data_IF_751632515774
#
_entry.id   IF_751632515774
#
_cell.length_a   1.000
_cell.length_b   1.000
_cell.length_c   1.000
_cell.angle_alpha   90.00
_cell.angle_beta   90.00
_cell.angle_gamma   90.00
#
_symmetry.space_group_name_H-M   'P 1'
#
loop_
_entity.id
_entity.type
_entity.pdbx_description
1 polymer ?
#
# COMPACT_ATOMS: atom_id res chain seq x y z
N UNK A 1 35.54 12.09 6.16
CA UNK A 1 33.93 11.60 5.66
C UNK A 1 35.36 10.37 4.70
N UNK A 2 34.66 9.76 4.84
CA UNK A 2 34.67 8.54 3.64
C UNK A 2 34.52 8.82 2.49
N UNK A 3 35.14 7.94 1.62
CA UNK A 3 34.34 8.41 0.32
C UNK A 3 32.69 7.51 -0.30
N UNK A 4 32.87 6.52 -0.13
CA UNK A 4 31.74 5.62 -0.27
C UNK A 4 31.37 4.67 1.29
N UNK A 5 29.81 4.67 1.23
CA UNK A 5 29.28 3.66 1.99
C UNK A 5 28.41 2.79 1.45
N UNK A 6 28.22 2.23 2.35
CA UNK A 6 27.76 0.33 1.41
C UNK A 6 26.66 0.14 2.78
N UNK A 7 25.34 0.06 2.34
CA UNK A 7 24.09 -0.83 3.15
C UNK A 7 23.37 -1.54 2.62
N UNK A 8 23.15 -3.11 2.61
CA UNK A 8 21.98 -3.95 2.16
C UNK A 8 21.55 -4.14 3.28
N UNK A 9 19.98 -4.69 2.47
CA UNK A 9 18.99 -4.93 3.33
C UNK A 9 17.77 -5.30 2.60
N UNK A 10 16.76 -6.32 3.15
CA UNK A 10 15.41 -6.37 2.75
C UNK A 10 14.50 -5.39 2.39
N UNK A 11 14.41 -4.37 3.35
CA UNK A 11 13.64 -3.19 3.38
C UNK A 11 12.15 -3.31 3.46
N UNK A 12 11.36 -4.22 3.93
CA UNK A 12 9.88 -4.97 3.91
C UNK A 12 9.74 -5.14 5.60
N UNK A 13 8.53 -4.20 5.59
CA UNK A 13 8.29 -2.56 4.72
C UNK A 13 9.44 -1.26 5.79
N UNK A 14 10.19 -0.98 4.36
CA UNK A 14 10.85 0.56 4.59
C UNK A 14 9.97 1.00 6.21
N UNK A 15 11.04 1.05 7.42
CA UNK A 15 10.73 2.05 8.25
C UNK A 15 11.47 2.76 9.07
N UNK A 16 10.82 3.74 9.71
CA UNK A 16 11.89 4.57 10.26
C UNK A 16 13.10 4.29 10.78
N UNK A 17 13.39 2.90 11.49
CA UNK A 17 14.76 2.87 12.18
C UNK A 17 15.41 2.87 11.00
N UNK A 18 15.18 1.95 9.50
CA UNK A 18 15.93 1.87 8.52
C UNK A 18 16.46 3.37 8.32
N UNK A 19 15.70 4.34 8.16
CA UNK A 19 15.57 5.54 7.89
C UNK A 19 16.88 6.11 8.30
N UNK A 20 16.30 6.12 9.63
CA UNK A 20 17.82 6.23 10.56
C UNK A 20 19.12 6.34 10.47
N UNK A 21 18.69 5.13 10.42
CA UNK A 21 21.08 3.87 9.93
C UNK A 21 20.62 4.67 8.80
N UNK A 22 19.78 5.12 7.51
CA UNK A 22 20.77 5.92 6.22
C UNK A 22 21.18 6.95 6.34
N UNK A 23 19.82 8.31 7.26
CA UNK A 23 20.48 9.46 7.10
C UNK A 23 21.77 9.50 8.06
N UNK A 24 22.07 8.71 9.38
CA UNK A 24 23.47 8.66 9.67
C UNK A 24 24.75 7.96 8.83
N UNK A 25 24.23 7.37 7.97
CA UNK A 25 25.12 6.86 7.17
C UNK A 25 25.75 7.59 6.30
N UNK A 26 24.57 8.54 5.42
CA UNK A 26 25.07 9.43 5.06
C UNK A 26 25.62 10.73 5.01
N UNK A 27 25.63 11.04 6.30
CA UNK A 27 26.07 12.05 7.55
C UNK A 27 27.95 11.58 7.32
N UNK A 28 28.75 10.35 6.58
CA UNK A 28 29.58 9.96 7.09
C UNK A 28 30.50 9.74 5.84
N UNK A 29 29.63 9.95 4.47
CA UNK A 29 30.35 9.41 3.45
C UNK A 29 30.08 10.65 2.10
N UNK A 30 30.77 10.37 1.07
CA UNK A 30 30.39 11.18 -0.14
C UNK A 30 29.51 10.74 -0.92
N UNK A 31 29.57 9.40 -1.04
CA UNK A 31 28.54 8.42 -2.14
C UNK A 31 27.82 7.10 -1.19
N UNK A 32 26.42 7.17 -1.09
CA UNK A 32 26.11 5.72 0.20
C UNK A 32 25.30 5.08 -1.10
N UNK A 33 25.67 3.86 -1.43
CA UNK A 33 25.51 3.05 -2.35
C UNK A 33 24.33 2.24 -1.22
N UNK A 34 22.72 2.21 -1.38
CA UNK A 34 22.03 0.77 -0.85
C UNK A 34 21.16 0.02 -1.61
N UNK A 35 21.80 -1.35 -1.31
CA UNK A 35 21.15 -2.47 -2.08
C UNK A 35 20.40 -3.30 -1.67
N UNK A 36 19.04 -3.34 -2.33
CA UNK A 36 17.77 -3.71 -1.72
C UNK A 36 17.66 -5.24 -2.50
N UNK A 37 17.25 -6.11 -1.20
CA UNK A 37 17.36 -7.76 -1.68
C UNK A 37 15.66 -8.00 -1.43
N UNK A 38 15.99 -9.45 -1.65
CA UNK A 38 14.11 -10.10 -1.85
C UNK A 38 14.15 -9.98 -0.02
N UNK A 39 12.95 -10.72 0.56
CA UNK A 39 12.77 -10.59 2.02
C UNK A 39 12.94 -12.57 1.54
N UNK A 40 13.90 -13.06 2.30
CA UNK A 40 13.68 -14.13 2.52
C UNK A 40 12.61 -15.26 2.90
N UNK A 41 11.47 -14.77 3.95
CA UNK A 41 10.45 -15.27 3.81
C UNK A 41 8.92 -13.82 3.63
N UNK A 42 8.60 -13.87 2.83
CA UNK A 42 7.95 -12.47 2.16
C UNK A 42 6.98 -12.69 2.95
N UNK A 43 6.51 -11.27 3.48
CA UNK A 43 4.65 -11.32 4.60
C UNK A 43 3.44 -11.93 3.26
N UNK A 44 2.94 -13.42 3.24
CA UNK A 44 1.87 -13.46 2.73
C UNK A 44 0.94 -12.73 2.11
N UNK A 45 0.53 -11.82 3.24
CA UNK A 45 -0.43 -10.86 3.03
C UNK A 45 -0.29 -10.23 2.12
N UNK A 46 0.84 -9.33 1.99
CA UNK A 46 0.90 -8.51 1.10
C UNK A 46 1.95 -8.68 -0.27
N UNK A 47 1.41 -8.03 -1.83
CA UNK A 47 2.40 -8.00 -2.63
C UNK A 47 3.25 -7.65 -2.81
N UNK A 48 4.40 -7.72 -2.11
CA UNK A 48 5.86 -6.59 -2.66
C UNK A 48 6.77 -6.91 -3.10
N UNK A 49 7.18 -6.23 -4.63
CA UNK A 49 8.29 -6.71 -5.03
C UNK A 49 9.82 -6.15 -5.06
N UNK A 50 10.74 -5.84 -5.53
CA UNK A 50 11.65 -5.01 -5.45
C UNK A 50 11.61 -3.73 -6.06
N UNK A 51 10.87 -4.19 -7.11
CA UNK A 51 10.89 -2.33 -7.46
C UNK A 51 9.69 -1.22 -6.56
N UNK A 52 8.62 -2.15 -5.67
CA UNK A 52 7.93 -1.29 -5.07
C UNK A 52 8.76 -0.57 -4.17
N UNK A 53 10.17 -1.69 -3.23
CA UNK A 53 11.09 -1.51 -2.44
C UNK A 53 12.04 -0.06 -3.12
N UNK A 54 12.17 -0.34 -3.99
CA UNK A 54 12.84 0.70 -4.54
C UNK A 54 12.26 2.03 -4.85
N UNK A 55 10.93 1.65 -5.19
CA UNK A 55 10.28 3.10 -5.16
C UNK A 55 10.33 4.17 -4.10
N UNK A 56 9.92 3.20 -2.74
CA UNK A 56 9.99 3.63 -1.70
C UNK A 56 11.10 4.72 -0.85
N UNK A 57 12.29 3.97 -1.47
CA UNK A 57 13.58 4.17 -1.26
C UNK A 57 13.98 5.45 -2.43
N UNK A 58 13.36 5.40 -3.29
CA UNK A 58 13.52 6.60 -4.04
C UNK A 58 13.12 7.89 -3.92
N UNK A 59 11.55 7.73 -3.52
CA UNK A 59 11.17 8.72 -3.00
C UNK A 59 11.06 9.38 -1.58
N UNK A 60 11.76 8.09 -0.51
CA UNK A 60 12.14 8.65 0.85
C UNK A 60 13.06 9.60 0.81
N UNK A 61 13.85 9.26 -0.38
CA UNK A 61 15.64 10.18 -0.69
C UNK A 61 15.81 11.08 -1.16
N UNK A 62 14.92 11.11 -2.55
CA UNK A 62 15.16 11.82 -3.29
C UNK A 62 15.33 13.45 -3.68
N UNK A 63 15.79 13.85 -2.44
CA UNK A 63 16.42 15.18 -2.10
C UNK A 63 18.08 14.92 -1.80
N UNK A 64 18.35 13.82 -1.80
CA UNK A 64 19.82 13.43 -1.57
C UNK A 64 20.56 12.69 -2.64
N UNK A 65 20.61 13.23 -3.81
CA UNK A 65 21.34 13.32 -4.71
C UNK A 65 22.48 11.88 -4.66
N UNK A 66 23.33 12.31 -3.83
CA UNK A 66 24.13 11.12 -3.22
C UNK A 66 23.80 10.12 -2.66
N UNK A 67 22.69 9.29 -2.12
CA UNK A 67 22.50 8.30 -1.95
C UNK A 67 22.00 7.09 -3.24
N UNK A 68 22.51 6.43 -3.38
CA UNK A 68 22.40 5.66 -4.72
C UNK A 68 21.02 4.32 -4.29
N UNK A 69 20.49 4.19 -4.90
CA UNK A 69 19.41 2.95 -4.81
C UNK A 69 19.41 2.13 -5.86
N UNK A 70 19.87 0.82 -5.62
CA UNK A 70 19.82 -0.32 -6.47
C UNK A 70 19.42 -1.51 -6.05
N UNK A 71 18.88 -2.91 -6.97
CA UNK A 71 18.32 -3.52 -6.81
C UNK A 71 19.50 -5.32 -7.18
N UNK A 72 19.39 -5.90 -5.60
CA UNK A 72 20.18 -6.94 -6.04
C UNK A 72 19.17 -8.17 -6.07
N UNK A 73 18.91 -8.54 -7.24
CA UNK A 73 17.45 -9.76 -7.32
C UNK A 73 18.17 -11.02 -7.24
N UNK A 74 19.29 -11.63 -7.17
CA UNK A 74 19.87 -12.67 -7.03
C UNK A 74 20.55 -12.66 -5.43
N UNK A 75 20.40 -11.89 -5.05
CA UNK A 75 21.06 -12.16 -3.58
C UNK A 75 19.77 -12.05 -2.60
N UNK A 76 19.79 -12.95 -1.49
CA UNK A 76 18.71 -13.70 -0.36
C UNK A 76 19.40 -13.21 0.74
N UNK A 77 19.73 -12.19 1.54
CA UNK A 77 19.90 -11.85 3.02
C UNK A 77 19.44 -12.84 3.64
N UNK A 78 19.65 -13.67 4.55
CA UNK A 78 19.30 -14.37 5.93
C UNK A 78 18.12 -13.23 6.89
N UNK A 79 17.31 -14.28 6.39
CA UNK A 79 16.74 -13.31 7.86
C UNK A 79 16.87 -13.78 9.71
N UNK A 80 16.46 -13.29 10.70
CA UNK A 80 16.67 -13.19 11.67
C UNK A 80 16.07 -14.92 12.14
N UNK A 81 14.53 -15.40 11.53
CA UNK A 81 13.76 -16.43 11.27
C UNK A 81 14.55 -18.08 11.27
N UNK A 82 14.97 -17.98 10.48
CA UNK A 82 15.56 -19.38 10.14
C UNK A 82 16.95 -19.70 11.12
N UNK A 83 17.33 -20.50 11.76
CA UNK A 83 18.50 -21.16 11.85
C UNK A 83 19.38 -20.35 10.66
N UNK A 84 20.34 -19.31 11.04
CA UNK A 84 21.36 -19.24 10.37
C UNK A 84 22.16 -20.92 9.21
N UNK A 85 21.07 -20.55 8.30
CA UNK A 85 22.69 -20.93 7.32
C UNK A 85 23.24 -19.85 6.63
N UNK A 86 23.99 -19.68 7.40
CA UNK A 86 24.74 -18.16 7.41
C UNK A 86 25.92 -18.12 6.04
N UNK A 87 25.89 -16.75 5.48
CA UNK A 87 25.87 -16.66 3.99
C UNK A 87 27.93 -17.37 4.96
N UNK A 88 28.25 -17.88 3.97
CA UNK A 88 29.62 -18.13 4.40
C UNK A 88 30.61 -16.54 4.25
N UNK A 89 31.59 -16.42 4.76
CA UNK A 89 32.66 -15.26 4.71
C UNK A 89 33.08 -15.71 3.62
N UNK A 90 33.08 -16.65 3.11
CA UNK A 90 33.65 -16.72 1.06
C UNK A 90 32.53 -15.49 0.42
N UNK A 91 30.64 -16.13 0.55
CA UNK A 91 29.72 -15.89 0.07
C UNK A 91 29.91 -14.46 0.16
N UNK A 92 29.88 -13.76 1.07
CA UNK A 92 29.71 -12.26 1.28
C UNK A 92 30.58 -12.19 0.66
N UNK A 93 32.25 -12.16 0.52
CA UNK A 93 33.46 -11.68 0.00
C UNK A 93 32.84 -11.88 -1.38
N UNK A 94 32.84 -12.63 -1.79
CA UNK A 94 32.38 -13.10 -3.41
C UNK A 94 31.18 -11.83 -4.11
N UNK A 95 30.14 -12.01 -2.72
CA UNK A 95 29.15 -10.38 -3.29
C UNK A 95 29.64 -9.22 -3.18
N UNK A 96 30.83 -8.71 -2.16
CA UNK A 96 31.51 -7.40 -2.30
C UNK A 96 32.57 -7.58 -3.46
N UNK A 97 32.75 -8.47 -4.12
CA UNK A 97 34.08 -8.44 -5.37
C UNK A 97 33.03 -8.32 -6.96
N UNK A 98 31.47 -8.90 -6.52
CA UNK A 98 30.37 -8.76 -7.80
C UNK A 98 30.51 -7.07 -7.90
N UNK A 99 30.18 -7.24 -6.65
CA UNK A 99 29.66 -5.68 -6.17
C UNK A 99 30.48 -4.41 -6.90
N UNK A 100 31.76 -4.62 -6.28
CA UNK A 100 32.70 -3.62 -6.60
C UNK A 100 32.99 -3.89 -8.22
N UNK A 101 33.02 -5.39 -9.09
CA UNK A 101 33.29 -5.51 -10.46
C UNK A 101 32.26 -4.10 -10.95
N UNK A 102 30.82 -4.62 -10.54
CA UNK A 102 29.90 -3.67 -11.07
C UNK A 102 29.39 -2.27 -11.00
N UNK A 103 30.33 -2.15 -9.96
CA UNK A 103 30.43 -0.34 -9.20
C UNK A 103 32.00 0.12 -8.99
N UNK A 104 32.52 0.74 -10.00
CA UNK A 104 33.70 0.77 -9.77
C UNK A 104 34.03 1.64 -8.58
N UNK A 105 33.58 2.73 -8.44
CA UNK A 105 33.24 3.32 -7.31
C UNK A 105 33.68 2.22 -6.39
N UNK A 106 32.78 1.68 -6.30
CA UNK A 106 32.87 0.87 -4.87
C UNK A 106 34.58 0.30 -4.80
N UNK A 107 35.52 -0.18 -5.91
CA UNK A 107 36.53 -0.26 -5.68
C UNK A 107 37.61 0.37 -5.15
N UNK A 108 38.38 0.38 -3.94
CA UNK A 108 39.69 0.62 -3.47
C UNK A 108 40.50 1.40 -4.84
N UNK A 109 40.31 2.91 -5.25
CA UNK A 109 41.45 3.03 -6.05
C UNK A 109 42.80 3.17 -5.27
N UNK A 110 44.18 2.42 -5.60
CA UNK A 110 45.48 2.43 -5.25
C UNK A 110 45.96 3.61 -6.07
N UNK A 111 45.11 4.32 -6.23
CA UNK A 111 46.05 5.72 -6.02
C UNK A 111 47.08 6.74 -4.81
N UNK A 112 47.71 7.37 -5.04
CA UNK A 112 49.60 7.54 -4.40
C UNK A 112 48.74 8.83 -3.17
N UNK A 113 47.41 8.52 -3.18
CA UNK A 113 46.84 9.94 -2.27
C UNK A 113 46.17 9.55 -1.26
N UNK A 114 45.62 8.01 -1.10
CA UNK A 114 45.46 7.22 0.43
C UNK A 114 43.90 7.11 0.30
N UNK A 115 43.67 6.49 -1.13
CA UNK A 115 42.30 5.93 -0.99
C UNK A 115 41.37 4.96 0.04
N UNK A 116 40.57 5.18 0.64
CA UNK A 116 39.88 4.64 1.70
C UNK A 116 38.84 3.40 1.18
N UNK A 117 39.18 2.18 1.55
CA UNK A 117 38.14 1.23 1.07
C UNK A 117 36.93 1.43 1.75
N UNK A 118 36.18 1.50 0.81
CA UNK A 118 34.60 1.47 0.89
C UNK A 118 33.87 1.06 2.45
N UNK A 119 33.05 1.52 2.80
CA UNK A 119 32.59 1.11 4.43
C UNK A 119 30.91 0.78 4.20
N UNK A 120 31.01 -0.72 5.24
CA UNK A 120 29.57 -1.23 5.38
C UNK A 120 28.90 -0.69 6.31
N UNK A 121 27.53 -0.21 6.09
CA UNK A 121 27.10 0.55 7.62
C UNK A 121 25.82 -1.24 7.64
N UNK A 122 25.83 -1.01 9.37
CA UNK A 122 24.83 -2.73 9.69
C UNK A 122 24.45 -1.67 11.16
N UNK A 123 23.13 -2.49 11.48
CA UNK A 123 22.90 -2.71 12.76
C UNK A 123 23.83 -3.24 13.60
N UNK A 124 24.03 -2.93 14.94
CA UNK A 124 24.53 -3.38 15.80
C UNK A 124 24.47 -5.24 15.76
N UNK A 125 23.41 -5.63 15.85
CA UNK A 125 22.12 -6.74 15.22
C UNK A 125 22.56 -7.36 14.52
N UNK A 126 23.18 -6.92 13.23
CA UNK A 126 22.71 -7.44 12.18
C UNK A 126 23.94 -8.65 12.04
N UNK A 127 23.52 -10.07 11.70
CA UNK A 127 24.13 -10.95 11.19
C UNK A 127 25.73 -11.03 10.65
N UNK A 128 26.09 -10.29 9.84
CA UNK A 128 27.38 -9.71 9.27
C UNK A 128 28.09 -8.96 10.05
N UNK A 129 28.03 -8.43 11.26
CA UNK A 129 28.82 -8.00 12.09
C UNK A 129 29.99 -9.29 12.76
N UNK A 130 29.55 -10.27 13.33
CA UNK A 130 30.61 -11.11 12.95
C UNK A 130 31.23 -11.75 12.24
N UNK A 131 31.03 -11.60 10.99
CA UNK A 131 31.66 -11.90 10.00
C UNK A 131 33.06 -10.81 9.99
N UNK A 132 34.40 -11.13 9.26
CA UNK A 132 35.46 -10.50 8.93
C UNK A 132 35.25 -10.41 7.57
N UNK A 133 34.65 -9.14 7.53
CA UNK A 133 34.72 -8.49 6.18
C UNK A 133 35.81 -7.75 5.95
N UNK A 134 36.61 -7.82 4.45
CA UNK A 134 37.51 -7.23 4.02
C UNK A 134 37.51 -5.77 4.11
N UNK A 135 35.76 -5.32 4.25
CA UNK A 135 35.80 -4.01 4.41
C UNK A 135 35.42 -3.55 5.91
N UNK A 136 35.90 -2.17 5.95
CA UNK A 136 35.87 -2.06 7.14
C UNK A 136 34.21 -1.29 7.57
N UNK A 137 33.72 -2.65 8.83
CA UNK A 137 32.29 -2.10 9.23
C UNK A 137 32.24 -0.79 9.93
N UNK A 138 31.26 -0.21 9.95
CA UNK A 138 30.73 1.07 10.82
C UNK A 138 29.11 0.04 11.15
N UNK A 139 29.15 -0.19 12.83
CA UNK A 139 28.10 -0.62 13.53
C UNK A 139 27.33 0.59 13.68
N UNK A 140 26.44 0.89 13.46
CA UNK A 140 25.03 1.97 13.71
C UNK A 140 24.31 1.04 15.28
N UNK A 141 23.84 2.18 16.11
CA UNK A 141 23.47 1.64 17.55
C UNK A 141 21.58 1.37 16.71
N UNK A 142 21.59 -0.02 17.37
CA UNK A 142 20.13 -0.26 17.06
C UNK A 142 19.10 0.89 17.75
N UNK A 143 18.58 0.95 17.10
CA UNK A 143 17.27 2.21 16.83
C UNK A 143 16.28 1.84 18.30
N UNK A 144 16.46 1.70 18.93
CA UNK A 144 15.31 1.33 20.04
C UNK A 144 13.97 1.36 19.42
N UNK A 145 13.41 0.43 19.55
CA UNK A 145 11.31 0.56 19.29
C UNK A 145 11.11 0.28 18.24
N UNK A 146 11.96 -0.09 17.37
CA UNK A 146 12.03 -0.11 15.49
C UNK A 146 12.55 -2.07 15.57
N UNK A 147 11.35 -2.76 15.43
CA UNK A 147 12.41 -4.19 15.67
C UNK A 147 11.12 -4.78 13.90
N UNK A 148 12.50 -4.89 12.94
CA UNK A 148 11.96 -5.10 11.56
C UNK A 148 11.29 -6.09 11.80
N UNK A 149 11.37 -7.96 12.29
CA UNK A 149 10.62 -8.92 12.13
C UNK A 149 9.13 -8.38 13.07
N UNK A 150 9.23 -7.41 13.96
CA UNK A 150 7.90 -6.86 14.55
C UNK A 150 6.97 -6.62 13.53
N UNK A 151 7.66 -5.95 12.72
CA UNK A 151 6.99 -4.58 11.63
C UNK A 151 6.26 -5.49 10.48
N UNK A 152 7.29 -6.17 10.21
CA UNK A 152 7.84 -7.16 9.17
C UNK A 152 6.01 -8.06 9.42
N UNK A 153 6.02 -8.61 10.54
CA UNK A 153 4.81 -10.12 10.60
C UNK A 153 3.80 -9.13 10.97
N UNK A 154 3.79 -7.92 11.22
CA UNK A 154 2.38 -7.31 12.06
C UNK A 154 2.38 -5.92 11.76
N UNK A 155 2.56 -5.35 10.03
CA UNK A 155 2.25 -4.11 9.67
C UNK A 155 1.30 -2.74 10.35
N UNK A 156 0.63 -3.46 10.67
CA UNK A 156 -0.56 -2.72 11.03
C UNK A 156 -0.98 -2.63 12.65
N UNK A 157 -0.35 -3.17 13.60
CA UNK A 157 0.07 -2.92 14.66
C UNK A 157 1.52 -1.56 15.04
N UNK A 158 1.84 -2.44 13.82
CA UNK A 158 3.70 -1.20 14.22
C UNK A 158 3.59 -0.22 13.19
N UNK A 159 2.02 0.30 12.47
CA UNK A 159 1.78 1.32 11.43
C UNK A 159 2.81 2.64 11.36
N UNK A 160 3.12 3.22 12.71
CA UNK A 160 3.48 4.32 13.04
C UNK A 160 5.05 4.49 12.89
N UNK A 161 5.80 3.04 12.52
CA UNK A 161 7.07 2.74 12.81
C UNK A 161 6.81 2.54 10.91
N UNK A 162 6.25 2.26 10.18
CA UNK A 162 6.20 2.31 8.59
C UNK A 162 6.61 3.68 8.03
N UNK A 163 7.35 4.01 7.50
CA UNK A 163 7.95 4.97 6.48
C UNK A 163 6.42 5.26 5.60
N UNK A 164 6.01 6.96 5.37
CA UNK A 164 4.83 7.15 5.12
C UNK A 164 4.92 6.66 3.18
N UNK A 165 6.04 6.42 2.22
CA UNK A 165 5.81 5.95 0.98
C UNK A 165 5.70 4.61 0.94
N UNK A 166 6.05 3.66 2.06
CA UNK A 166 5.64 2.06 2.47
C UNK A 166 4.27 2.10 2.52
N UNK A 167 3.71 3.11 2.99
CA UNK A 167 2.14 2.64 3.68
C UNK A 167 1.15 2.49 2.85
N UNK A 168 1.28 2.82 1.62
CA UNK A 168 0.28 2.77 0.40
C UNK A 168 0.33 1.56 -0.10
N UNK A 169 1.31 0.19 0.17
CA UNK A 169 1.13 -1.09 -0.17
C UNK A 169 0.60 -1.42 1.21
N UNK A 170 1.04 -1.18 1.91
CA UNK A 170 0.40 -2.46 3.13
C UNK A 170 -1.08 -1.98 4.03
N UNK A 171 -1.34 -0.78 3.41
CA UNK A 171 -2.62 -0.15 3.61
C UNK A 171 -3.99 -1.07 2.80
N UNK A 172 -4.90 -1.69 3.31
CA UNK A 172 -5.96 -2.33 2.98
C UNK A 172 -7.40 -1.63 2.82
N UNK A 173 -7.80 -1.85 1.26
CA UNK A 173 -9.28 -1.20 0.57
C UNK A 173 -10.20 -1.76 1.24
N UNK A 174 -11.04 -0.95 1.68
CA UNK A 174 -12.37 -1.28 2.00
C UNK A 174 -13.51 -0.67 1.10
N UNK A 175 -14.13 -0.94 -0.13
CA UNK A 175 -15.26 -0.10 -0.49
C UNK A 175 -16.25 0.06 -0.03
N UNK A 176 -16.96 0.97 0.61
CA UNK A 176 -18.86 0.65 0.64
C UNK A 176 -19.55 0.80 -0.55
N UNK A 177 -20.00 -0.18 -0.83
CA UNK A 177 -20.96 -0.04 -2.06
C UNK A 177 -22.70 -0.24 -1.25
N UNK A 178 -23.50 -0.11 -2.59
CA UNK A 178 -25.30 0.04 -2.15
C UNK A 178 -25.46 0.87 -3.10
N UNK A 179 -27.20 0.93 -3.31
CA UNK A 179 -27.99 1.50 -3.73
C UNK A 179 -27.80 3.19 -3.72
N UNK A 180 -28.46 3.85 -4.16
CA UNK A 180 -28.73 5.36 -3.71
C UNK A 180 -29.63 5.51 -2.55
N UNK A 181 -29.47 6.07 -1.66
CA UNK A 181 -29.71 6.68 -0.45
C UNK A 181 -29.53 5.60 0.81
N UNK A 182 -28.30 4.98 0.45
CA UNK A 182 -28.21 3.88 1.44
C UNK A 182 -27.37 3.91 2.65
N UNK A 183 -26.66 5.15 2.33
CA UNK A 183 -26.11 6.13 3.88
C UNK A 183 -24.31 5.72 3.66
N UNK A 184 -24.14 5.33 2.49
CA UNK A 184 -22.38 5.11 2.13
C UNK A 184 -21.61 6.08 2.55
N UNK A 185 -22.04 7.47 1.82
CA UNK A 185 -20.83 8.51 1.98
C UNK A 185 -20.62 8.72 3.63
N UNK A 186 -22.05 8.55 4.62
CA UNK A 186 -22.47 8.89 5.95
C UNK A 186 -21.94 8.04 6.61
N UNK A 187 -21.54 6.77 6.62
CA UNK A 187 -20.73 5.68 6.93
C UNK A 187 -19.73 5.56 6.89
N UNK A 188 -18.90 6.17 5.36
CA UNK A 188 -17.61 6.34 5.02
C UNK A 188 -17.15 7.30 6.49
N UNK A 189 -17.69 8.45 6.30
CA UNK A 189 -16.85 9.39 6.92
C UNK A 189 -17.18 8.89 8.92
N UNK A 190 -18.08 8.25 9.26
CA UNK A 190 -17.89 8.11 10.64
C UNK A 190 -16.85 6.98 10.55
N UNK A 191 -16.89 5.75 9.97
CA UNK A 191 -15.49 4.85 9.59
C UNK A 191 -14.05 5.24 9.68
N UNK A 192 -14.23 6.87 8.67
CA UNK A 192 -13.44 7.15 8.63
C UNK A 192 -12.65 8.24 10.02
N UNK A 193 -13.42 8.88 10.38
CA UNK A 193 -13.23 9.23 12.00
C UNK A 193 -13.05 8.27 12.91
N UNK A 194 -13.79 7.08 12.90
CA UNK A 194 -13.72 6.31 13.89
C UNK A 194 -11.99 5.42 13.95
N UNK A 195 -11.52 5.03 12.86
CA UNK A 195 -10.33 4.21 12.04
C UNK A 195 -9.36 5.24 12.46
N UNK A 196 -9.34 6.97 12.08
CA UNK A 196 -7.91 7.28 11.47
C UNK A 196 -8.14 7.24 10.41
N UNK A 197 -8.90 7.18 9.32
CA UNK A 197 -8.59 6.26 7.68
C UNK A 197 -8.66 7.08 7.05
N UNK A 198 -7.58 7.34 5.81
CA UNK A 198 -8.00 8.36 4.71
C UNK A 198 -9.36 7.09 4.08
N UNK A 199 -9.70 8.27 2.57
CA UNK A 199 -10.88 7.23 1.89
C UNK A 199 -10.91 8.67 0.62
N UNK A 200 -11.12 7.56 -0.28
CA UNK A 200 -11.47 8.19 -2.03
C UNK A 200 -13.31 8.46 -1.58
N UNK A 201 -13.32 9.42 -2.34
CA UNK A 201 -15.01 9.79 -2.44
C UNK A 201 -15.35 9.33 -3.85
N UNK A 202 -16.47 8.95 -4.22
CA UNK A 202 -17.30 8.55 -5.32
C UNK A 202 -16.77 10.13 -6.86
N UNK A 203 -16.40 9.77 -7.45
CA UNK A 203 -15.77 10.63 -8.48
C UNK A 203 -17.36 10.89 -9.70
N UNK A 204 -18.20 9.71 -9.63
CA UNK A 204 -19.82 10.02 -10.47
C UNK A 204 -19.95 11.02 -10.52
N UNK A 205 -20.32 11.62 -9.05
CA UNK A 205 -20.67 12.17 -8.26
C UNK A 205 -20.67 14.16 -8.32
N UNK A 206 -19.26 13.70 -7.99
CA UNK A 206 -18.46 15.40 -9.11
C UNK A 206 -18.39 15.31 -10.41
N UNK A 207 -18.12 14.06 -10.87
CA UNK A 207 -18.53 14.61 -12.75
C UNK A 207 -19.71 15.24 -12.46
N UNK A 208 -21.09 14.65 -11.90
CA UNK A 208 -22.30 15.24 -12.56
C UNK A 208 -22.07 16.63 -12.30
N UNK A 209 -22.00 17.12 -10.68
CA UNK A 209 -21.97 18.41 -10.47
C UNK A 209 -21.07 19.42 -10.99
N UNK A 210 -19.78 18.78 -11.52
CA UNK A 210 -19.22 19.99 -12.43
C UNK A 210 -19.07 20.44 -13.77
N UNK A 211 -19.35 18.94 -14.04
CA UNK A 211 -19.20 18.38 -15.63
C UNK A 211 -20.77 18.66 -16.76
N UNK A 212 -21.65 18.04 -15.88
CA UNK A 212 -22.86 18.10 -16.02
C UNK A 212 -24.18 19.29 -15.87
N UNK A 213 -23.13 19.98 -14.83
CA UNK A 213 -24.73 21.15 -14.40
C UNK A 213 -25.31 20.82 -13.46
N UNK A 214 -24.95 19.78 -12.99
CA UNK A 214 -25.91 18.85 -11.52
C UNK A 214 -26.91 17.96 -11.90
N UNK A 215 -27.26 17.62 -13.57
CA UNK A 215 -27.78 16.35 -13.73
C UNK A 215 -27.16 15.21 -14.75
N UNK A 216 -27.57 14.19 -14.77
CA UNK A 216 -27.67 12.63 -14.90
C UNK A 216 -28.00 13.03 -16.63
N UNK A 217 -28.68 13.80 -16.98
CA UNK A 217 -29.76 14.12 -18.44
C UNK A 217 -28.65 14.13 -19.49
N UNK A 218 -27.25 14.90 -19.57
CA UNK A 218 -26.15 14.57 -20.31
C UNK A 218 -25.24 13.39 -20.45
N UNK A 219 -25.18 12.44 -19.33
CA UNK A 219 -24.40 11.97 -19.43
C UNK A 219 -24.47 10.58 -20.23
N UNK A 220 -23.41 10.18 -20.96
CA UNK A 220 -22.94 9.39 -21.94
C UNK A 220 -21.98 8.50 -22.05
N UNK A 221 -22.49 7.54 -22.25
CA UNK A 221 -21.33 6.49 -22.30
C UNK A 221 -20.11 6.52 -22.48
N UNK A 222 -19.20 7.75 -23.07
CA UNK A 222 -18.29 8.19 -23.14
C UNK A 222 -17.41 8.65 -22.21
N UNK A 223 -18.68 8.89 -21.01
CA UNK A 223 -17.97 9.01 -19.79
C UNK A 223 -17.53 8.51 -18.46
N UNK A 224 -17.97 7.43 -18.87
CA UNK A 224 -17.52 6.29 -17.67
C UNK A 224 -16.07 6.31 -17.58
N UNK A 225 -15.43 6.03 -18.83
CA UNK A 225 -13.97 5.95 -18.37
C UNK A 225 -12.84 7.30 -17.95
N UNK A 226 -13.79 8.50 -17.79
CA UNK A 226 -13.01 9.43 -17.66
C UNK A 226 -13.51 9.65 -15.74
N UNK A 227 -14.55 9.12 -15.19
CA UNK A 227 -15.23 9.09 -14.31
C UNK A 227 -14.32 7.95 -13.29
N UNK A 228 -14.17 6.48 -13.86
CA UNK A 228 -13.47 5.86 -13.45
C UNK A 228 -11.90 5.97 -13.34
N UNK A 229 -11.21 6.90 -14.49
CA UNK A 229 -9.95 7.25 -14.22
C UNK A 229 -9.76 8.02 -13.06
N UNK A 230 -10.27 9.16 -13.08
CA UNK A 230 -10.66 10.04 -11.54
C UNK A 230 -11.02 9.14 -10.45
N UNK A 231 -11.85 8.25 -10.46
CA UNK A 231 -11.80 7.53 -9.29
C UNK A 231 -10.63 6.87 -8.95
N UNK A 232 -9.94 6.36 -9.28
CA UNK A 232 -8.81 5.20 -9.83
C UNK A 232 -7.34 6.27 -8.95
N UNK A 233 -7.56 7.88 -9.64
CA UNK A 233 -6.63 8.30 -8.95
C UNK A 233 -7.06 8.90 -7.11
N UNK A 234 -8.38 9.31 -7.11
CA UNK A 234 -8.79 9.33 -6.00
C UNK A 234 -8.13 8.32 -4.99
N UNK A 235 -8.49 7.16 -5.33
CA UNK A 235 -8.15 6.07 -4.42
C UNK A 235 -6.70 5.69 -4.01
N UNK A 236 -6.21 5.83 -4.99
CA UNK A 236 -4.27 6.02 -5.16
C UNK A 236 -4.00 7.44 -4.49
N UNK A 237 -4.69 8.26 -4.44
CA UNK A 237 -4.07 9.37 -3.41
C UNK A 237 -4.40 9.08 -2.10
N UNK A 238 -5.72 8.39 -1.84
CA UNK A 238 -6.59 8.35 -0.33
C UNK A 238 -5.50 6.84 0.10
N UNK A 239 -4.51 5.74 -0.52
CA UNK A 239 -3.76 4.86 -0.36
C UNK A 239 -2.25 5.71 -0.04
N UNK A 240 -1.74 6.84 -0.69
CA UNK A 240 -0.82 7.23 -0.86
C UNK A 240 -0.72 7.88 0.75
N UNK A 241 0.54 7.88 1.91
CA UNK A 241 0.66 8.51 2.79
C UNK A 241 -0.39 8.29 3.84
N UNK A 242 -1.28 6.57 3.61
CA UNK A 242 -1.76 6.39 4.31
C UNK A 242 -1.66 6.67 5.84
N UNK A 243 -3.08 7.40 6.60
CA UNK A 243 -2.73 7.52 8.24
C UNK A 243 -2.86 6.49 9.09
N UNK A 244 -3.65 5.86 8.29
CA UNK A 244 -4.10 4.12 9.03
C UNK A 244 -4.19 3.11 8.35
N UNK A 245 -3.94 1.46 8.65
CA UNK A 245 -3.58 0.36 7.91
C UNK A 245 -4.81 0.04 7.25
N UNK A 246 -5.97 1.05 7.01
CA UNK A 246 -7.08 1.12 6.43
C UNK A 246 -7.37 1.92 5.33
N UNK A 247 -7.62 2.20 4.29
CA UNK A 247 -8.24 3.09 3.34
C UNK A 247 -9.86 2.73 2.83
N UNK A 248 -10.82 3.56 2.96
CA UNK A 248 -12.03 3.42 2.75
C UNK A 248 -12.37 4.46 1.73
N UNK A 249 -13.52 3.50 0.83
CA UNK A 249 -13.65 3.67 -0.92
C UNK A 249 -15.00 3.91 -0.62
N UNK A 250 -15.35 5.15 -0.98
CA UNK A 250 -17.03 5.36 -1.32
C UNK A 250 -17.09 5.30 -2.90
N UNK A 251 -18.06 4.15 -3.10
CA UNK A 251 -18.28 3.11 -4.31
C UNK A 251 -17.18 1.90 -4.53
N UNK A 252 -17.03 1.92 -5.68
CA UNK A 252 -16.57 1.11 -6.69
C UNK A 252 -16.40 1.28 -7.77
N UNK A 253 -15.53 0.01 -8.91
CA UNK A 253 -15.54 0.33 -10.11
C UNK A 253 -16.98 -1.17 -10.19
N UNK A 254 -17.41 -1.39 -9.81
CA UNK A 254 -18.86 -2.34 -10.34
C UNK A 254 -20.00 -1.22 -9.92
N UNK A 255 -20.07 -0.24 -9.14
CA UNK A 255 -21.28 0.57 -8.88
C UNK A 255 -21.26 1.11 -10.18
N UNK A 256 -20.08 2.02 -10.65
CA UNK A 256 -19.65 2.80 -11.77
C UNK A 256 -20.18 2.28 -13.21
N UNK A 257 -20.10 0.24 -12.96
CA UNK A 257 -20.61 -0.62 -13.93
C UNK A 257 -22.35 -0.56 -13.98
N UNK A 258 -22.65 -0.78 -12.78
CA UNK A 258 -24.02 -0.59 -12.70
C UNK A 258 -24.89 0.53 -12.35
N UNK A 259 -24.35 1.62 -12.83
CA UNK A 259 -24.66 2.79 -13.30
C UNK A 259 -24.97 2.78 -15.18
N UNK A 260 -23.38 2.48 -15.54
CA UNK A 260 -23.60 2.43 -16.89
C UNK A 260 -24.85 1.34 -17.55
N UNK A 261 -24.80 0.50 -17.12
CA UNK A 261 -25.55 -0.89 -17.59
C UNK A 261 -26.92 -0.47 -17.05
N UNK A 262 -27.17 0.70 -16.28
CA UNK A 262 -28.41 1.31 -15.83
C UNK A 262 -29.14 2.21 -16.85
N UNK A 263 -28.27 2.91 -17.24
CA UNK A 263 -28.69 4.18 -18.12
C UNK A 263 -28.54 4.04 -19.48
N UNK A 264 -27.19 3.36 -19.83
CA UNK A 264 -26.87 2.70 -21.41
C UNK A 264 -27.20 1.23 -21.48
N UNK A 265 -27.71 0.70 -20.45
CA UNK A 265 -28.21 -0.90 -21.54
C UNK A 265 -27.20 -1.78 -21.84
N UNK A 266 -26.03 -1.55 -21.43
CA UNK A 266 -24.98 -2.11 -21.84
C UNK A 266 -23.59 -2.26 -20.66
N UNK A 267 -22.99 -3.50 -21.18
CA UNK A 267 -21.39 -3.10 -20.21
C UNK A 267 -20.34 -2.16 -20.89
N UNK A 268 -19.65 -1.66 -20.20
CA UNK A 268 -18.30 -1.16 -20.93
C UNK A 268 -16.98 -1.75 -20.32
N UNK A 269 -16.36 -1.63 -21.43
CA UNK A 269 -14.79 -3.12 -21.32
C UNK A 269 -13.95 -2.47 -20.76
N UNK A 270 -13.98 -1.02 -20.86
CA UNK A 270 -13.07 -0.18 -20.01
C UNK A 270 -13.36 -0.49 -18.63
N UNK A 271 -14.45 -0.57 -18.01
CA UNK A 271 -15.04 -0.31 -16.41
C UNK A 271 -14.71 -2.22 -15.83
N UNK A 272 -15.54 -2.79 -16.79
CA UNK A 272 -14.90 -4.28 -16.47
C UNK A 272 -13.10 -4.57 -16.76
N UNK A 273 -12.57 -4.11 -17.11
CA UNK A 273 -11.12 -3.75 -16.88
C UNK A 273 -10.46 -3.35 -15.52
N UNK A 274 -11.14 -2.22 -15.11
CA UNK A 274 -10.96 -1.43 -14.18
C UNK A 274 -11.51 -2.44 -12.84
N UNK A 275 -12.50 -3.05 -12.65
CA UNK A 275 -13.15 -3.87 -11.81
C UNK A 275 -12.16 -4.92 -11.19
N UNK A 276 -11.49 -5.77 -12.23
CA UNK A 276 -10.79 -6.61 -12.52
C UNK A 276 -9.18 -6.48 -11.86
N UNK A 277 -8.91 -5.20 -12.35
CA UNK A 277 -7.02 -4.20 -12.14
C UNK A 277 -6.76 -3.97 -10.94
N UNK A 278 -7.86 -3.09 -10.38
CA UNK A 278 -8.35 -2.00 -9.18
C UNK A 278 -9.31 -2.69 -8.30
N UNK A 279 -9.12 -3.95 -7.68
CA UNK A 279 -9.62 -4.70 -6.75
C UNK A 279 -9.72 -4.32 -5.24
N UNK A 280 -10.55 -3.93 -4.94
CA UNK A 280 -10.61 -3.92 -3.51
C UNK A 280 -10.51 -4.94 -2.66
N UNK A 281 -9.79 -4.64 -1.48
CA UNK A 281 -9.92 -5.73 -0.40
C UNK A 281 -10.83 -6.56 -0.03
N UNK A 282 -11.07 -5.58 0.12
CA UNK A 282 -12.52 -5.65 0.43
C UNK A 282 -13.95 -5.19 0.46
N UNK A 283 -14.98 -5.77 0.27
CA UNK A 283 -16.48 -5.06 -0.30
C UNK A 283 -17.42 -4.84 0.91
N UNK A 284 -17.69 -3.95 1.54
CA UNK A 284 -19.41 -3.52 2.41
C UNK A 284 -20.64 -3.50 1.50
N UNK A 285 -21.59 -4.11 1.20
CA UNK A 285 -22.36 -4.14 0.46
C UNK A 285 -23.79 -3.70 1.70
N UNK A 286 -23.98 -2.38 1.68
CA UNK A 286 -25.39 -1.88 2.48
C UNK A 286 -26.60 -2.41 1.48
N UNK A 287 -28.04 -2.62 2.08
CA UNK A 287 -28.72 -3.13 1.51
C UNK A 287 -29.76 -1.98 1.58
N UNK A 288 -30.74 -2.37 0.47
CA UNK A 288 -31.60 -1.11 0.17
C UNK A 288 -32.75 -0.94 0.79
N UNK A 289 -32.55 -1.07 2.14
CA UNK A 289 -33.89 -1.29 3.07
C UNK A 289 -34.01 0.38 4.02
N UNK A 290 -33.19 1.70 4.02
CA UNK A 290 -33.62 2.51 4.74
C UNK A 290 -34.17 3.54 3.60
N UNK A 291 -34.63 4.53 4.07
CA UNK A 291 -35.71 5.42 3.86
C UNK A 291 -35.04 6.04 2.93
N UNK A 292 -35.48 6.50 1.55
CA UNK A 292 -35.39 7.07 0.60
C UNK A 292 -35.00 9.31 1.02
N UNK A 293 -33.96 9.33 0.55
CA UNK A 293 -34.19 10.94 0.64
C UNK A 293 -33.50 11.59 -0.56
N UNK A 294 -34.62 12.07 -1.27
CA UNK A 294 -33.93 13.26 -2.06
C UNK A 294 -33.18 14.65 -2.17
N UNK A 295 -32.03 14.26 -2.88
CA UNK A 295 -30.78 15.41 -2.49
C UNK A 295 -30.98 16.13 -4.12
N UNK A 296 -31.39 16.12 -4.93
CA UNK A 296 -32.03 16.91 -6.06
C UNK A 296 -31.50 16.16 -7.52
N UNK A 297 -29.86 14.99 -6.99
CA UNK A 297 -29.42 14.27 -8.04
C UNK A 297 -29.75 12.93 -7.90
N UNK A 298 -30.78 12.09 -7.78
CA UNK A 298 -30.43 11.32 -7.47
C UNK A 298 -31.92 10.92 -8.43
N UNK A 299 -31.52 9.69 -9.00
CA UNK A 299 -32.92 9.21 -10.21
C UNK A 299 -33.53 8.13 -9.60
N UNK A 300 -32.81 6.93 -9.14
CA UNK A 300 -33.33 6.36 -8.56
C UNK A 300 -34.24 6.25 -7.72
N UNK A 301 -35.64 6.87 -7.35
CA UNK A 301 -36.24 6.74 -6.43
C UNK A 301 -37.27 5.84 -6.19
N UNK A 302 -37.81 5.28 -7.14
CA UNK A 302 -38.67 4.56 -6.74
C UNK A 302 -38.20 2.58 -6.04
N UNK A 303 -39.33 2.41 -5.43
CA UNK A 303 -38.41 1.33 -4.88
C UNK A 303 -38.02 -0.31 -5.89
N UNK A 304 -38.93 0.00 -6.69
CA UNK A 304 -38.75 -1.09 -8.54
C UNK A 304 -37.29 -0.70 -8.69
N UNK A 305 -36.87 0.46 -8.71
CA UNK A 305 -35.79 1.03 -9.53
C UNK A 305 -34.41 0.67 -8.50
N UNK A 306 -34.65 0.68 -7.36
CA UNK A 306 -33.77 0.52 -6.22
C UNK A 306 -33.32 -1.01 -6.36
N UNK A 307 -34.34 -1.86 -6.34
CA UNK A 307 -34.33 -3.43 -6.12
C UNK A 307 -33.40 -3.95 -7.33
N UNK A 308 -33.98 -3.40 -8.28
CA UNK A 308 -33.50 -3.70 -9.65
C UNK A 308 -31.92 -3.27 -9.95
N UNK A 309 -31.50 -1.73 -9.20
CA UNK A 309 -30.02 -1.75 -9.00
C UNK A 309 -29.28 -2.68 -8.48
N UNK A 310 -30.13 -2.59 -7.42
CA UNK A 310 -29.26 -3.39 -6.30
C UNK A 310 -29.08 -5.39 -6.62
N UNK A 311 -29.94 -5.43 -7.67
CA UNK A 311 -29.79 -7.16 -8.20
C UNK A 311 -28.98 -6.88 -9.31
N UNK A 312 -28.80 -5.92 -9.67
CA UNK A 312 -27.27 -5.44 -11.03
C UNK A 312 -26.55 -5.59 -10.17
N UNK A 313 -25.91 -4.88 -8.96
CA UNK A 313 -25.00 -4.90 -8.15
C UNK A 313 -24.39 -6.36 -8.11
N UNK A 314 -25.36 -7.03 -7.47
CA UNK A 314 -25.14 -8.64 -7.18
C UNK A 314 -24.69 -9.55 -8.79
N UNK A 315 -25.41 -9.05 -9.19
CA UNK A 315 -25.10 -9.81 -10.56
C UNK A 315 -23.41 -9.24 -11.27
N UNK A 316 -23.27 -7.94 -11.40
CA UNK A 316 -21.96 -7.73 -11.86
C UNK A 316 -20.68 -8.60 -10.64
N UNK A 317 -21.00 -8.33 -9.48
CA UNK A 317 -20.47 -9.22 -8.22
C UNK A 317 -19.66 -10.63 -8.89
N UNK A 318 -21.06 -11.01 -8.80
CA UNK A 318 -20.48 -12.55 -9.22
C UNK A 318 -20.40 -12.77 -10.36
N UNK A 319 -20.36 -12.01 -11.69
CA UNK A 319 -19.48 -11.97 -12.52
C UNK A 319 -18.21 -11.65 -12.62
N UNK A 320 -17.69 -10.71 -11.57
CA UNK A 320 -15.88 -10.94 -11.44
C UNK A 320 -15.57 -11.64 -10.34
N UNK A 321 -16.20 -12.32 -9.51
CA UNK A 321 -15.83 -13.06 -8.45
C UNK A 321 -15.57 -12.52 -7.05
N UNK A 322 -16.39 -11.35 -7.18
CA UNK A 322 -16.33 -10.67 -6.22
C UNK A 322 -17.61 -11.38 -4.89
N UNK A 323 -17.03 -11.67 -3.51
CA UNK A 323 -18.17 -11.51 -2.53
C UNK A 323 -18.23 -10.70 -1.46
N UNK A 324 -18.95 -9.76 -1.87
CA UNK A 324 -19.13 -8.55 -0.66
C UNK A 324 -19.75 -9.10 0.95
N UNK A 325 -19.40 -8.28 1.76
CA UNK A 325 -19.83 -8.39 2.93
C UNK A 325 -21.02 -7.79 2.90
N UNK A 326 -22.17 -8.32 3.94
CA UNK A 326 -23.68 -7.83 3.54
C UNK A 326 -23.98 -6.85 4.98
N UNK A 327 -24.36 -5.76 4.85
CA UNK A 327 -24.92 -5.01 6.35
C UNK A 327 -26.23 -4.53 5.65
N UNK A 328 -27.55 -5.42 6.50
CA UNK A 328 -28.66 -5.28 6.20
C UNK A 328 -29.76 -4.83 7.41
N UNK A 329 -29.11 -4.38 8.09
CA UNK A 329 -29.41 -3.37 9.39
C UNK A 329 -30.18 -2.35 8.85
N UNK A 330 -31.56 -2.09 9.14
CA UNK A 330 -32.21 -0.72 8.94
C UNK A 330 -31.88 0.58 9.42
N UNK A 331 -30.89 0.29 10.65
CA UNK A 331 -30.65 1.10 11.45
C UNK A 331 -29.36 2.13 11.16
N UNK A 332 -28.94 3.09 11.38
CA UNK A 332 -27.78 3.53 10.24
C UNK A 332 -26.98 3.90 11.73
N UNK A 333 -27.41 3.59 12.97
CA UNK A 333 -26.38 3.34 13.93
C UNK A 333 -25.81 1.69 14.11
N UNK A 334 -26.94 0.76 13.97
CA UNK A 334 -26.39 -0.62 13.89
C UNK A 334 -25.59 -0.76 12.46
N UNK A 335 -25.83 0.18 11.22
CA UNK A 335 -25.12 -0.63 10.13
C UNK A 335 -24.14 0.22 10.42
N UNK A 336 -23.09 1.14 11.26
CA UNK A 336 -21.80 1.55 12.04
C UNK A 336 -21.05 0.24 12.91
N UNK A 337 -22.11 0.10 13.42
CA UNK A 337 -21.86 -1.05 14.37
C UNK A 337 -21.04 -2.46 13.39
N UNK A 338 -22.38 -2.67 13.10
CA UNK A 338 -21.67 -4.05 11.67
C UNK A 338 -20.75 -3.74 10.69
N UNK A 339 -20.40 -2.68 10.64
CA UNK A 339 -19.74 -2.47 9.22
C UNK A 339 -18.01 -2.16 10.79
N UNK A 340 -18.07 -1.84 11.73
CA UNK A 340 -16.64 -2.10 12.37
C UNK A 340 -16.48 -3.49 12.93
N UNK A 341 -17.87 -4.17 13.30
CA UNK A 341 -17.43 -5.85 13.62
C UNK A 341 -17.01 -6.62 12.63
N UNK A 342 -17.59 -6.07 11.03
CA UNK A 342 -16.83 -7.03 9.24
C UNK A 342 -15.16 -6.35 9.71
N UNK A 343 -15.00 -5.03 9.64
CA UNK A 343 -14.35 -4.70 8.77
C UNK A 343 -12.87 -5.16 10.47
N UNK A 344 -13.24 -5.24 11.84
CA UNK A 344 -12.36 -5.96 13.04
C UNK A 344 -11.99 -7.28 12.51
N UNK A 345 -13.20 -7.87 11.82
CA UNK A 345 -13.03 -9.39 11.67
C UNK A 345 -12.67 -9.92 10.16
N UNK A 346 -11.99 -9.06 9.52
CA UNK A 346 -11.65 -9.42 8.21
C UNK A 346 -10.22 -8.84 7.91
N UNK A 347 -10.55 -7.34 8.17
CA UNK A 347 -8.93 -6.43 8.29
C UNK A 347 -7.93 -6.34 8.66
N UNK A 348 -8.48 -7.05 10.61
CA UNK A 348 -7.58 -6.24 11.56
C UNK A 348 -7.26 -7.87 12.16
N UNK A 349 -8.26 -9.58 11.47
CA UNK A 349 -8.45 -10.52 12.15
C UNK A 349 -7.15 -11.09 12.43
N UNK A 350 -6.05 -11.11 11.30
CA UNK A 350 -4.67 -11.74 11.34
C UNK A 350 -3.74 -11.01 12.84
N UNK A 351 -3.78 -9.89 13.25
CA UNK A 351 -3.34 -9.04 14.35
C UNK A 351 -3.73 -9.27 15.46
N UNK A 352 -4.61 -9.74 15.78
CA UNK A 352 -5.48 -10.26 17.28
C UNK A 352 -4.68 -11.40 17.47
N UNK A 353 -4.39 -12.77 16.81
CA UNK A 353 -3.75 -13.53 17.36
C UNK A 353 -2.36 -14.10 18.23
N UNK A 354 -1.82 -12.67 18.09
CA UNK A 354 -0.01 -12.42 18.13
C UNK A 354 0.00 -11.81 19.77
N UNK A 355 -0.96 -11.73 20.29
CA UNK A 355 -0.74 -11.18 21.92
C UNK A 355 -1.40 -12.41 22.82
N UNK A 356 -1.36 -13.62 22.47
CA UNK A 356 -1.64 -14.52 23.02
C UNK A 356 -0.42 -15.87 23.67
#
# INVERSE_FOLDING_TARGET
MQDVGIIIGHFEPLHLGHVRTILHASGQVKDLYIFITPHPAPNPNFSIDLKDKARWMTMAFADLPFVHIEILPDLVTPSYEDNYQDLSVDEVNALLADLQQRYPKLSASSDAAGTVAPVVFMDETHPFVDYALHLPVVTTPRQHGFDSRKIHNNPALYWSAIHPQARGDYTKTVALVGGESSGKTTLLHKLANYYGASYGLEMGRLFVQTDLGGTELGMQYDDYPLMATDHEQAIRAAKHLAPAPITLVDTDFVTTQAFCEEYEGRTHPFLAACIDEFRMDYTLMLANNTPWVADGMRSLGSESQRERFENRLKQIFARHHIAPLFIDSPDYHQRFLDAIALIDAHVFHHYQDIEA
#
